data_IF_312629589412
#
_entry.id   IF_312629589412
#
_cell.length_a   1.000
_cell.length_b   1.000
_cell.length_c   1.000
_cell.angle_alpha   90.00
_cell.angle_beta   90.00
_cell.angle_gamma   90.00
#
_symmetry.space_group_name_H-M   'P 1'
#
loop_
_entity.id
_entity.type
_entity.pdbx_description
1 polymer ?
2 non-polymer ?
3 water ?
#
# COMPACT_ATOMS: atom_id res chain seq x y z
N UNK A 15 -6.05 14.69 -31.55
CA UNK A 15 -6.90 14.85 -30.32
C UNK A 15 -6.11 15.69 -29.33
N UNK A 16 -6.77 16.71 -28.84
CA UNK A 16 -6.11 17.82 -28.19
C UNK A 16 -6.50 17.80 -26.69
N UNK A 17 -5.68 18.39 -25.80
CA UNK A 17 -6.03 18.36 -24.36
C UNK A 17 -7.49 18.70 -24.04
N UNK A 18 -7.99 19.75 -24.66
CA UNK A 18 -9.38 20.16 -24.43
C UNK A 18 -10.46 19.15 -24.93
N UNK A 19 -10.05 18.18 -25.75
CA UNK A 19 -10.96 17.13 -26.24
C UNK A 19 -10.80 15.74 -25.55
N UNK A 20 -9.82 15.62 -24.64
CA UNK A 20 -9.57 14.34 -23.97
C UNK A 20 -10.81 13.76 -23.27
N UNK A 21 -11.47 14.56 -22.44
CA UNK A 21 -12.63 14.09 -21.69
C UNK A 21 -13.81 13.68 -22.59
N UNK A 22 -13.98 14.40 -23.69
CA UNK A 22 -15.02 14.12 -24.66
C UNK A 22 -14.75 12.77 -25.37
N UNK A 23 -13.51 12.56 -25.83
CA UNK A 23 -13.11 11.33 -26.50
C UNK A 23 -13.25 10.14 -25.56
N UNK A 24 -12.74 10.26 -24.34
CA UNK A 24 -12.84 9.16 -23.38
C UNK A 24 -14.29 8.88 -23.00
N UNK A 25 -15.10 9.95 -22.91
CA UNK A 25 -16.48 9.85 -22.47
C UNK A 25 -17.34 9.05 -23.44
N UNK A 26 -16.92 8.91 -24.68
CA UNK A 26 -17.65 8.02 -25.62
C UNK A 26 -17.56 6.52 -25.27
N UNK A 27 -16.56 6.14 -24.47
CA UNK A 27 -16.24 4.73 -24.24
C UNK A 27 -16.27 4.34 -22.77
N UNK A 28 -16.11 5.31 -21.88
CA UNK A 28 -15.94 5.03 -20.46
C UNK A 28 -16.67 6.03 -19.62
N UNK A 29 -16.89 5.67 -18.38
CA UNK A 29 -17.35 6.59 -17.37
C UNK A 29 -16.19 7.55 -16.98
N UNK A 30 -16.34 8.84 -17.21
CA UNK A 30 -15.20 9.74 -16.90
C UNK A 30 -15.38 10.44 -15.56
N UNK A 31 -15.00 9.76 -14.49
CA UNK A 31 -15.21 10.33 -13.17
C UNK A 31 -13.92 10.78 -12.46
N UNK A 32 -12.81 10.89 -13.20
CA UNK A 32 -11.54 11.33 -12.60
C UNK A 32 -11.43 12.84 -12.50
N UNK A 33 -10.21 13.33 -12.35
CA UNK A 33 -9.93 14.76 -12.14
C UNK A 33 -10.24 15.59 -13.38
N UNK A 34 -10.57 16.86 -13.16
CA UNK A 34 -10.90 17.79 -14.25
C UNK A 34 -9.73 18.19 -15.15
N UNK A 35 -8.52 17.88 -14.71
CA UNK A 35 -7.35 18.30 -15.48
C UNK A 35 -6.98 17.29 -16.56
N UNK A 36 -6.03 17.68 -17.41
CA UNK A 36 -5.44 16.74 -18.32
C UNK A 36 -3.95 16.76 -18.00
N UNK A 37 -3.36 15.61 -17.68
CA UNK A 37 -1.97 15.57 -17.26
C UNK A 37 -1.00 15.92 -18.38
N UNK A 38 -0.16 16.93 -18.17
CA UNK A 38 0.96 17.21 -19.05
C UNK A 38 2.15 16.31 -18.65
N UNK A 39 2.48 15.34 -19.50
CA UNK A 39 3.46 14.31 -19.15
C UNK A 39 4.86 14.86 -19.18
N UNK A 40 5.05 15.92 -19.93
CA UNK A 40 6.36 16.52 -20.10
C UNK A 40 6.65 17.61 -19.06
N UNK A 41 5.67 18.48 -18.82
CA UNK A 41 5.90 19.64 -17.94
C UNK A 41 5.72 19.43 -16.45
N UNK A 42 5.00 18.35 -16.08
CA UNK A 42 4.92 17.93 -14.68
C UNK A 42 6.29 17.55 -14.16
N UNK A 43 6.53 17.79 -12.87
CA UNK A 43 7.88 17.55 -12.32
C UNK A 43 7.85 17.59 -10.82
N UNK A 44 8.51 16.65 -10.18
CA UNK A 44 8.62 16.66 -8.72
C UNK A 44 7.27 16.59 -8.01
N UNK A 45 6.99 17.54 -7.12
CA UNK A 45 5.74 17.55 -6.34
C UNK A 45 4.58 18.27 -7.04
N UNK A 46 4.74 18.55 -8.34
CA UNK A 46 3.76 19.33 -9.12
C UNK A 46 3.23 18.59 -10.35
N UNK A 47 1.90 18.50 -10.48
CA UNK A 47 1.25 18.08 -11.73
C UNK A 47 0.87 19.34 -12.55
N UNK A 48 1.02 19.28 -13.88
CA UNK A 48 0.67 20.42 -14.71
C UNK A 48 -0.59 20.05 -15.50
N UNK A 49 -1.59 20.91 -15.45
CA UNK A 49 -2.76 20.76 -16.26
C UNK A 49 -2.41 21.23 -17.67
N UNK A 50 -2.53 20.32 -18.64
CA UNK A 50 -2.26 20.65 -20.03
C UNK A 50 -3.25 21.67 -20.61
N UNK A 51 -4.45 21.76 -20.04
CA UNK A 51 -5.48 22.66 -20.58
C UNK A 51 -5.13 24.12 -20.20
N UNK A 52 -4.86 24.40 -18.92
CA UNK A 52 -4.58 25.77 -18.45
C UNK A 52 -3.09 26.10 -18.22
N UNK A 53 -2.28 25.09 -17.98
CA UNK A 53 -0.90 25.31 -17.55
C UNK A 53 -0.81 25.57 -16.04
N UNK A 54 -1.92 25.43 -15.34
CA UNK A 54 -1.90 25.59 -13.88
C UNK A 54 -1.14 24.42 -13.23
N UNK A 55 -0.32 24.74 -12.22
CA UNK A 55 0.45 23.77 -11.46
C UNK A 55 -0.33 23.35 -10.20
N UNK A 56 -0.35 22.05 -9.92
CA UNK A 56 -1.08 21.48 -8.77
C UNK A 56 -0.10 20.80 -7.83
N UNK A 57 -0.15 21.20 -6.56
CA UNK A 57 0.68 20.59 -5.55
C UNK A 57 0.17 19.18 -5.27
N UNK A 58 1.03 18.20 -5.46
CA UNK A 58 0.62 16.82 -5.47
C UNK A 58 0.88 16.10 -4.13
N UNK A 59 -0.15 15.97 -3.32
CA UNK A 59 -0.02 15.12 -2.13
C UNK A 59 -0.77 13.82 -2.35
N UNK A 60 -0.85 13.36 -3.60
CA UNK A 60 -1.73 12.21 -3.93
C UNK A 60 -0.93 11.10 -4.66
N UNK A 61 0.03 11.54 -5.47
CA UNK A 61 1.09 10.70 -6.05
C UNK A 61 0.53 9.44 -6.73
N UNK A 62 -0.52 9.62 -7.54
CA UNK A 62 -1.19 8.51 -8.25
C UNK A 62 -1.61 7.42 -7.26
N UNK A 63 -2.29 7.86 -6.20
CA UNK A 63 -2.72 7.03 -5.08
C UNK A 63 -1.50 6.36 -4.42
N UNK A 64 -0.53 7.18 -4.01
CA UNK A 64 0.65 6.69 -3.31
C UNK A 64 1.57 5.75 -4.15
N UNK A 65 1.43 5.71 -5.49
CA UNK A 65 2.24 4.80 -6.30
C UNK A 65 3.52 5.44 -6.95
N UNK A 66 3.75 6.72 -6.68
CA UNK A 66 4.93 7.40 -7.21
C UNK A 66 5.90 7.76 -6.07
N UNK A 67 7.07 7.14 -6.02
CA UNK A 67 8.03 7.43 -4.94
C UNK A 67 8.77 8.77 -5.11
N UNK A 68 9.12 9.10 -6.36
CA UNK A 68 9.97 10.27 -6.62
C UNK A 68 9.19 11.46 -7.23
N UNK A 69 7.90 11.29 -7.47
CA UNK A 69 7.07 12.27 -8.19
C UNK A 69 7.29 12.16 -9.70
N UNK A 70 6.82 13.16 -10.44
CA UNK A 70 6.90 13.13 -11.91
C UNK A 70 8.28 13.50 -12.43
N UNK A 71 8.69 12.80 -13.48
CA UNK A 71 9.90 13.18 -14.22
C UNK A 71 11.08 13.53 -13.29
N UNK A 72 11.49 12.58 -12.43
CA UNK A 72 12.61 12.91 -11.56
C UNK A 72 13.91 13.18 -12.37
N UNK A 73 14.65 14.24 -11.99
CA UNK A 73 15.88 14.59 -12.74
C UNK A 73 16.86 13.43 -12.88
N UNK A 74 16.95 12.57 -11.87
CA UNK A 74 17.90 11.45 -11.91
C UNK A 74 17.58 10.44 -13.01
N UNK A 75 16.31 10.40 -13.42
CA UNK A 75 15.87 9.51 -14.48
C UNK A 75 15.90 10.26 -15.80
N UNK A 76 15.36 11.47 -15.78
CA UNK A 76 15.18 12.29 -16.95
C UNK A 76 16.52 12.66 -17.59
N UNK A 77 17.54 12.93 -16.77
CA UNK A 77 18.84 13.34 -17.30
C UNK A 77 19.81 12.20 -17.55
N UNK A 78 19.44 10.98 -17.19
CA UNK A 78 20.37 9.86 -17.30
C UNK A 78 20.30 9.25 -18.71
N UNK A 79 21.20 9.68 -19.60
CA UNK A 79 21.15 9.25 -21.01
C UNK A 79 21.31 7.75 -21.19
N UNK A 80 22.09 7.10 -20.33
CA UNK A 80 22.27 5.65 -20.40
C UNK A 80 21.01 4.92 -19.98
N UNK A 81 20.36 5.42 -18.93
CA UNK A 81 19.10 4.85 -18.49
C UNK A 81 18.04 4.99 -19.60
N UNK A 82 18.00 6.13 -20.28
CA UNK A 82 17.05 6.33 -21.39
C UNK A 82 17.12 5.21 -22.39
N UNK A 83 18.34 4.84 -22.78
CA UNK A 83 18.56 3.72 -23.70
C UNK A 83 18.08 2.39 -23.14
N UNK A 84 18.28 2.16 -21.84
CA UNK A 84 17.85 0.90 -21.22
C UNK A 84 16.33 0.83 -21.16
N UNK A 85 15.73 1.92 -20.71
CA UNK A 85 14.28 2.05 -20.64
C UNK A 85 13.61 1.87 -22.02
N UNK A 86 14.16 2.52 -23.03
CA UNK A 86 13.63 2.42 -24.38
C UNK A 86 13.71 0.97 -24.89
N UNK A 87 14.85 0.30 -24.65
CA UNK A 87 14.97 -1.10 -25.03
C UNK A 87 13.89 -1.93 -24.38
N UNK A 88 13.57 -1.65 -23.12
CA UNK A 88 12.51 -2.42 -22.44
C UNK A 88 11.14 -2.02 -22.97
N UNK A 89 10.94 -0.73 -23.23
CA UNK A 89 9.59 -0.23 -23.49
C UNK A 89 9.06 -0.63 -24.89
N UNK A 90 9.95 -0.86 -25.83
CA UNK A 90 9.52 -1.21 -27.19
C UNK A 90 8.80 -2.53 -27.28
N UNK A 91 9.13 -3.48 -26.42
CA UNK A 91 8.55 -4.82 -26.47
C UNK A 91 7.95 -5.17 -25.10
N UNK A 92 7.30 -6.33 -24.98
CA UNK A 92 6.81 -6.71 -23.65
C UNK A 92 7.00 -8.21 -23.54
N UNK A 93 8.22 -8.63 -23.14
CA UNK A 93 8.51 -10.07 -23.05
C UNK A 93 7.71 -10.77 -21.95
N UNK A 94 7.49 -12.06 -22.11
CA UNK A 94 6.99 -12.86 -20.99
C UNK A 94 8.20 -13.26 -20.12
N UNK A 95 8.42 -12.48 -19.07
CA UNK A 95 9.51 -12.71 -18.11
C UNK A 95 9.39 -14.04 -17.36
N UNK A 96 8.18 -14.61 -17.34
CA UNK A 96 7.92 -15.96 -16.80
C UNK A 96 8.80 -17.01 -17.48
N UNK A 97 9.01 -16.87 -18.79
CA UNK A 97 9.66 -17.86 -19.65
C UNK A 97 11.03 -17.44 -20.14
N UNK A 98 11.17 -16.14 -20.42
CA UNK A 98 12.33 -15.61 -21.11
C UNK A 98 13.00 -14.53 -20.27
N UNK A 99 14.23 -14.79 -19.84
CA UNK A 99 14.98 -13.94 -18.93
C UNK A 99 15.86 -12.97 -19.69
N UNK A 100 16.21 -11.86 -19.05
CA UNK A 100 17.04 -10.85 -19.69
C UNK A 100 17.95 -10.24 -18.66
N UNK A 101 18.98 -9.54 -19.14
CA UNK A 101 19.86 -8.78 -18.24
C UNK A 101 19.06 -7.70 -17.49
N UNK A 102 18.18 -7.01 -18.21
CA UNK A 102 17.35 -5.95 -17.62
C UNK A 102 16.56 -6.50 -16.42
N UNK A 103 15.93 -7.66 -16.60
CA UNK A 103 15.23 -8.30 -15.50
C UNK A 103 16.17 -8.69 -14.33
N UNK A 104 17.30 -9.32 -14.63
CA UNK A 104 18.24 -9.76 -13.57
C UNK A 104 18.75 -8.58 -12.76
N UNK A 105 19.03 -7.45 -13.42
CA UNK A 105 19.47 -6.25 -12.71
C UNK A 105 18.42 -5.72 -11.77
N UNK A 106 17.17 -5.72 -12.22
CA UNK A 106 16.07 -5.34 -11.35
C UNK A 106 16.01 -6.24 -10.12
N UNK A 107 16.05 -7.55 -10.33
CA UNK A 107 15.89 -8.48 -9.22
C UNK A 107 17.01 -8.30 -8.18
N UNK A 108 18.25 -8.17 -8.64
CA UNK A 108 19.33 -8.05 -7.66
C UNK A 108 19.32 -6.72 -6.94
N UNK A 109 18.89 -5.65 -7.61
CA UNK A 109 18.79 -4.39 -6.86
C UNK A 109 17.58 -4.40 -5.92
N UNK A 110 16.44 -4.99 -6.34
CA UNK A 110 15.32 -5.21 -5.40
C UNK A 110 15.77 -5.91 -4.12
N UNK A 111 16.46 -7.03 -4.30
CA UNK A 111 16.94 -7.83 -3.15
C UNK A 111 17.88 -6.98 -2.29
N UNK A 112 18.76 -6.21 -2.92
CA UNK A 112 19.71 -5.37 -2.19
C UNK A 112 19.01 -4.24 -1.39
N UNK A 113 18.14 -3.47 -2.01
CA UNK A 113 17.56 -2.30 -1.36
C UNK A 113 16.38 -2.61 -0.46
N UNK A 114 15.51 -3.52 -0.90
CA UNK A 114 14.29 -3.86 -0.16
C UNK A 114 14.27 -5.23 0.45
N UNK A 115 15.27 -6.05 0.14
CA UNK A 115 15.26 -7.44 0.62
C UNK A 115 15.35 -7.63 2.14
N UNK A 116 14.83 -8.75 2.61
CA UNK A 116 14.89 -9.16 4.02
C UNK A 116 15.50 -10.57 3.97
N UNK A 117 16.60 -10.79 4.70
CA UNK A 117 17.28 -12.09 4.62
C UNK A 117 16.43 -13.28 5.04
N UNK A 118 15.37 -13.07 5.83
CA UNK A 118 14.47 -14.16 6.16
C UNK A 118 13.45 -14.50 5.06
N UNK A 119 13.35 -13.63 4.05
CA UNK A 119 12.32 -13.77 2.99
C UNK A 119 13.01 -13.79 1.61
N UNK A 120 13.75 -14.86 1.29
CA UNK A 120 14.53 -14.86 0.05
C UNK A 120 13.74 -15.10 -1.25
N UNK A 121 12.52 -15.62 -1.17
CA UNK A 121 11.75 -16.00 -2.38
C UNK A 121 10.99 -14.79 -2.91
N UNK A 122 11.24 -14.46 -4.17
CA UNK A 122 10.60 -13.32 -4.81
C UNK A 122 9.70 -13.81 -5.95
N UNK A 123 8.54 -13.18 -6.12
CA UNK A 123 7.66 -13.51 -7.24
C UNK A 123 7.00 -12.21 -7.71
N UNK A 124 6.94 -11.99 -9.02
CA UNK A 124 6.43 -10.71 -9.56
C UNK A 124 5.22 -10.94 -10.44
N UNK A 125 4.33 -9.96 -10.45
CA UNK A 125 3.09 -10.04 -11.16
C UNK A 125 2.64 -8.56 -11.42
N UNK A 126 1.79 -8.36 -12.42
CA UNK A 126 1.19 -7.03 -12.60
C UNK A 126 0.01 -6.92 -11.65
N UNK A 127 -0.04 -5.87 -10.83
CA UNK A 127 -1.27 -5.50 -10.11
C UNK A 127 -1.20 -5.83 -8.61
N UNK A 128 -1.68 -4.91 -7.76
CA UNK A 128 -1.59 -5.07 -6.30
C UNK A 128 -2.54 -6.16 -5.78
N UNK A 129 -3.76 -6.23 -6.31
CA UNK A 129 -4.70 -7.29 -5.86
C UNK A 129 -4.11 -8.71 -6.15
N UNK A 130 -3.49 -8.87 -7.31
CA UNK A 130 -2.91 -10.15 -7.68
C UNK A 130 -1.66 -10.48 -6.82
N UNK A 131 -0.90 -9.46 -6.42
CA UNK A 131 0.19 -9.65 -5.45
C UNK A 131 -0.38 -10.29 -4.16
N UNK A 132 -1.46 -9.70 -3.62
CA UNK A 132 -2.06 -10.23 -2.39
C UNK A 132 -2.60 -11.63 -2.65
N UNK A 133 -3.25 -11.85 -3.80
CA UNK A 133 -3.71 -13.20 -4.12
C UNK A 133 -2.61 -14.28 -4.15
N UNK A 134 -1.45 -13.96 -4.70
CA UNK A 134 -0.41 -14.95 -4.74
C UNK A 134 0.16 -15.27 -3.37
N UNK A 135 0.17 -14.29 -2.47
CA UNK A 135 0.49 -14.52 -1.06
C UNK A 135 -0.53 -15.50 -0.45
N UNK A 136 -1.81 -15.28 -0.77
CA UNK A 136 -2.88 -16.17 -0.26
C UNK A 136 -2.70 -17.56 -0.80
N UNK A 137 -2.48 -17.67 -2.12
CA UNK A 137 -2.25 -18.97 -2.72
C UNK A 137 -1.07 -19.72 -2.09
N UNK A 138 0.03 -19.02 -1.83
CA UNK A 138 1.16 -19.65 -1.14
C UNK A 138 0.71 -20.22 0.21
N UNK A 139 -0.13 -19.48 0.92
CA UNK A 139 -0.60 -19.88 2.25
C UNK A 139 -1.55 -21.06 2.19
N UNK A 140 -2.50 -21.03 1.25
CA UNK A 140 -3.44 -22.13 1.07
C UNK A 140 -2.66 -23.41 0.78
N UNK A 141 -1.71 -23.36 -0.14
CA UNK A 141 -0.91 -24.52 -0.49
C UNK A 141 -0.09 -25.02 0.73
N UNK A 142 0.53 -24.09 1.43
CA UNK A 142 1.38 -24.41 2.57
C UNK A 142 0.55 -25.11 3.64
N UNK A 143 -0.61 -24.55 3.97
CA UNK A 143 -1.43 -25.14 5.06
C UNK A 143 -1.93 -26.56 4.71
N UNK A 144 -2.39 -26.74 3.48
CA UNK A 144 -2.88 -28.03 3.01
C UNK A 144 -1.77 -29.10 3.11
N UNK A 145 -0.58 -28.75 2.64
CA UNK A 145 0.58 -29.65 2.68
C UNK A 145 1.13 -29.88 4.08
N UNK A 146 1.11 -28.84 4.92
CA UNK A 146 1.52 -28.96 6.31
C UNK A 146 0.52 -29.90 7.03
N UNK A 147 -0.77 -29.65 6.86
CA UNK A 147 -1.83 -30.54 7.33
C UNK A 147 -1.57 -32.00 6.92
N UNK A 148 -1.42 -32.23 5.62
CA UNK A 148 -1.18 -33.56 5.06
C UNK A 148 0.02 -34.24 5.72
N UNK A 149 1.08 -33.48 6.00
CA UNK A 149 2.31 -34.01 6.55
C UNK A 149 2.14 -34.46 7.99
N UNK A 150 1.16 -33.88 8.69
CA UNK A 150 0.87 -34.23 10.08
C UNK A 150 -0.43 -35.02 10.23
N UNK A 151 -0.82 -35.70 9.17
CA UNK A 151 -1.96 -36.58 9.23
C UNK A 151 -3.32 -35.93 9.25
N UNK A 152 -3.38 -34.62 8.98
CA UNK A 152 -4.65 -33.90 8.87
C UNK A 152 -5.11 -33.87 7.42
N UNK A 153 -6.43 -33.91 7.22
CA UNK A 153 -7.02 -33.89 5.89
C UNK A 153 -6.50 -32.67 5.07
N UNK A 154 -5.90 -32.91 3.88
CA UNK A 154 -5.35 -31.81 3.07
C UNK A 154 -6.42 -30.96 2.38
N UNK A 155 -7.69 -31.34 2.53
CA UNK A 155 -8.79 -30.52 2.04
C UNK A 155 -9.00 -29.34 2.98
N UNK A 156 -8.34 -29.40 4.14
CA UNK A 156 -8.45 -28.32 5.11
C UNK A 156 -7.31 -27.33 4.92
N UNK A 157 -7.62 -26.06 5.16
CA UNK A 157 -6.65 -24.96 5.08
C UNK A 157 -7.05 -23.98 3.99
N UNK A 158 -8.30 -23.51 4.00
CA UNK A 158 -8.84 -22.74 2.89
C UNK A 158 -9.37 -21.35 3.29
N UNK A 159 -9.20 -20.97 4.55
CA UNK A 159 -9.80 -19.75 5.04
C UNK A 159 -8.74 -18.71 5.42
N UNK A 160 -9.17 -17.45 5.43
CA UNK A 160 -8.27 -16.34 5.66
C UNK A 160 -8.82 -15.50 6.79
N UNK A 161 -8.07 -15.44 7.87
CA UNK A 161 -8.38 -14.51 8.95
C UNK A 161 -7.95 -13.09 8.53
N UNK A 162 -8.83 -12.12 8.73
CA UNK A 162 -8.55 -10.73 8.29
C UNK A 162 -9.28 -9.74 9.14
N UNK A 163 -9.05 -8.45 8.91
CA UNK A 163 -9.58 -7.36 9.74
C UNK A 163 -10.78 -6.61 9.16
N UNK A 164 -11.63 -6.09 10.06
CA UNK A 164 -12.62 -5.10 9.64
C UNK A 164 -11.92 -3.86 9.12
N UNK A 165 -12.48 -3.23 8.10
CA UNK A 165 -11.90 -2.00 7.54
C UNK A 165 -10.73 -2.23 6.59
N UNK A 166 -10.42 -3.51 6.29
CA UNK A 166 -9.31 -3.88 5.43
C UNK A 166 -9.58 -3.50 3.99
N UNK A 167 -8.51 -3.16 3.25
CA UNK A 167 -8.62 -3.06 1.80
C UNK A 167 -7.45 -3.82 1.22
N UNK A 168 -7.74 -4.89 0.46
CA UNK A 168 -6.68 -5.74 -0.13
C UNK A 168 -6.84 -5.87 -1.64
N UNK A 169 -7.83 -5.17 -2.21
CA UNK A 169 -8.07 -5.25 -3.64
C UNK A 169 -9.48 -5.64 -4.08
N UNK A 170 -9.68 -5.70 -5.39
CA UNK A 170 -11.00 -5.92 -5.96
C UNK A 170 -11.04 -7.16 -6.88
N UNK A 171 -10.24 -8.17 -6.56
CA UNK A 171 -10.15 -9.40 -7.34
C UNK A 171 -10.92 -10.54 -6.63
N UNK A 172 -11.04 -11.68 -7.30
CA UNK A 172 -11.88 -12.77 -6.79
C UNK A 172 -11.66 -13.15 -5.34
N UNK A 173 -10.41 -13.32 -4.92
CA UNK A 173 -10.14 -13.60 -3.48
C UNK A 173 -10.16 -12.33 -2.59
N UNK A 174 -9.73 -11.19 -3.11
CA UNK A 174 -9.61 -10.01 -2.24
C UNK A 174 -10.95 -9.32 -1.97
N UNK A 175 -11.95 -9.57 -2.83
CA UNK A 175 -13.30 -9.06 -2.56
C UNK A 175 -13.91 -9.73 -1.35
N UNK A 176 -13.36 -10.88 -0.97
CA UNK A 176 -13.81 -11.59 0.26
C UNK A 176 -13.11 -11.05 1.50
N UNK A 177 -12.14 -10.16 1.30
CA UNK A 177 -11.37 -9.59 2.41
C UNK A 177 -11.64 -8.10 2.59
N UNK A 178 -11.62 -7.38 1.47
CA UNK A 178 -11.88 -5.93 1.43
C UNK A 178 -13.27 -5.61 2.01
N UNK A 179 -13.30 -4.70 2.98
CA UNK A 179 -14.58 -4.29 3.57
C UNK A 179 -14.48 -2.87 4.08
N UNK A 180 -14.61 -1.92 3.16
CA UNK A 180 -14.60 -0.51 3.47
C UNK A 180 -15.99 0.04 3.06
N UNK A 181 -16.15 0.50 1.82
CA UNK A 181 -17.44 0.90 1.30
C UNK A 181 -18.16 -0.28 0.64
N UNK A 182 -19.48 -0.41 0.89
CA UNK A 182 -20.36 -1.43 0.30
C UNK A 182 -20.33 -1.45 -1.23
N UNK A 183 -20.18 -0.27 -1.86
CA UNK A 183 -20.05 -0.11 -3.32
C UNK A 183 -18.98 -1.03 -3.91
N UNK A 184 -17.91 -1.28 -3.15
CA UNK A 184 -16.80 -2.05 -3.67
C UNK A 184 -17.13 -3.54 -3.84
N UNK A 185 -17.95 -4.07 -2.95
CA UNK A 185 -18.14 -5.50 -2.83
C UNK A 185 -19.57 -5.98 -3.08
N UNK A 186 -20.56 -5.07 -3.13
CA UNK A 186 -21.96 -5.49 -3.24
C UNK A 186 -22.24 -6.32 -4.49
N UNK A 187 -23.01 -7.39 -4.32
CA UNK A 187 -23.50 -8.22 -5.43
C UNK A 187 -22.41 -9.09 -6.07
N UNK A 188 -21.24 -9.14 -5.45
CA UNK A 188 -20.17 -10.06 -5.93
C UNK A 188 -20.05 -11.28 -5.01
N UNK A 189 -19.98 -12.50 -5.57
CA UNK A 189 -19.81 -13.66 -4.68
C UNK A 189 -18.52 -13.66 -3.82
N UNK A 190 -18.66 -14.17 -2.60
CA UNK A 190 -17.60 -14.12 -1.61
C UNK A 190 -17.52 -15.44 -0.86
N UNK A 191 -16.34 -15.73 -0.32
CA UNK A 191 -16.16 -16.84 0.58
C UNK A 191 -16.52 -16.30 1.94
N UNK A 192 -16.96 -17.20 2.79
CA UNK A 192 -17.32 -16.85 4.11
C UNK A 192 -16.08 -17.04 4.99
N UNK A 193 -15.24 -16.00 5.07
CA UNK A 193 -13.99 -16.11 5.82
C UNK A 193 -14.09 -15.29 7.11
N UNK A 194 -13.37 -15.71 8.18
CA UNK A 194 -13.53 -15.03 9.47
C UNK A 194 -12.90 -13.66 9.53
N UNK A 195 -13.69 -12.69 10.02
CA UNK A 195 -13.30 -11.29 10.07
C UNK A 195 -13.35 -10.87 11.54
N UNK A 196 -12.33 -10.17 12.01
CA UNK A 196 -12.29 -9.72 13.40
C UNK A 196 -12.22 -8.20 13.48
N UNK A 197 -12.63 -7.65 14.62
CA UNK A 197 -12.53 -6.19 14.85
C UNK A 197 -11.07 -5.71 14.74
N UNK A 198 -10.91 -4.47 14.31
CA UNK A 198 -9.62 -3.87 14.12
C UNK A 198 -9.35 -2.94 15.30
N UNK A 199 -8.41 -3.29 16.20
CA UNK A 199 -8.18 -2.47 17.40
C UNK A 199 -7.22 -1.31 17.13
N UNK A 200 -7.60 -0.40 16.24
CA UNK A 200 -6.70 0.69 15.90
C UNK A 200 -6.68 1.75 17.01
N UNK A 201 -5.58 2.49 17.07
CA UNK A 201 -5.41 3.61 17.97
C UNK A 201 -6.39 4.73 17.67
N UNK A 202 -6.96 5.29 18.74
CA UNK A 202 -7.84 6.43 18.59
C UNK A 202 -7.57 7.45 19.70
N UNK A 203 -8.01 8.71 19.50
CA UNK A 203 -7.65 9.71 20.52
C UNK A 203 -8.37 9.40 21.83
N UNK A 204 -7.69 9.67 22.93
CA UNK A 204 -8.33 9.56 24.25
C UNK A 204 -8.55 8.12 24.73
N UNK A 205 -7.63 7.24 24.32
CA UNK A 205 -7.52 5.90 24.89
C UNK A 205 -6.09 5.74 25.37
N UNK A 206 -5.90 5.40 26.63
CA UNK A 206 -4.55 5.22 27.13
C UNK A 206 -4.17 3.75 27.05
N UNK A 207 -2.93 3.44 27.44
CA UNK A 207 -2.37 2.09 27.41
C UNK A 207 -3.36 0.99 27.82
N UNK A 208 -3.91 1.05 29.05
CA UNK A 208 -4.92 0.09 29.50
C UNK A 208 -6.15 0.00 28.60
N UNK A 209 -6.63 1.14 28.14
CA UNK A 209 -7.78 1.17 27.24
C UNK A 209 -7.46 0.47 25.90
N UNK A 210 -6.27 0.73 25.36
CA UNK A 210 -5.80 0.10 24.12
C UNK A 210 -5.66 -1.40 24.33
N UNK A 211 -4.97 -1.77 25.41
CA UNK A 211 -4.77 -3.17 25.75
C UNK A 211 -6.09 -3.97 25.81
N UNK A 212 -7.14 -3.36 26.36
CA UNK A 212 -8.45 -4.02 26.44
C UNK A 212 -9.11 -4.18 25.07
N UNK A 213 -8.97 -3.16 24.22
CA UNK A 213 -9.43 -3.21 22.84
C UNK A 213 -8.70 -4.33 22.07
N UNK A 214 -7.38 -4.40 22.20
CA UNK A 214 -6.60 -5.47 21.57
C UNK A 214 -6.98 -6.87 22.07
N UNK A 215 -7.20 -7.00 23.38
CA UNK A 215 -7.56 -8.29 24.00
C UNK A 215 -8.86 -8.82 23.42
N UNK A 216 -9.77 -7.92 23.09
CA UNK A 216 -11.05 -8.33 22.50
C UNK A 216 -10.89 -8.82 21.05
N UNK A 217 -10.00 -8.18 20.29
CA UNK A 217 -9.76 -8.60 18.91
C UNK A 217 -9.05 -9.96 18.94
N UNK A 218 -8.07 -10.09 19.84
CA UNK A 218 -7.34 -11.33 20.05
C UNK A 218 -8.23 -12.49 20.49
N UNK A 219 -9.24 -12.18 21.31
CA UNK A 219 -10.22 -13.19 21.74
C UNK A 219 -11.01 -13.71 20.53
N UNK A 220 -11.50 -12.79 19.71
CA UNK A 220 -12.13 -13.12 18.44
C UNK A 220 -11.23 -13.94 17.51
N UNK A 221 -9.95 -13.58 17.46
CA UNK A 221 -8.99 -14.30 16.60
C UNK A 221 -8.86 -15.74 17.09
N UNK A 222 -8.65 -15.87 18.41
CA UNK A 222 -8.52 -17.19 19.03
C UNK A 222 -9.78 -18.05 18.80
N UNK A 223 -10.96 -17.45 18.96
CA UNK A 223 -12.21 -18.19 18.73
C UNK A 223 -12.37 -18.63 17.26
N UNK A 224 -11.95 -17.80 16.32
CA UNK A 224 -11.95 -18.21 14.91
C UNK A 224 -11.07 -19.47 14.72
N UNK A 225 -9.86 -19.45 15.29
CA UNK A 225 -8.95 -20.57 15.11
C UNK A 225 -9.51 -21.85 15.72
N UNK A 226 -10.14 -21.71 16.89
CA UNK A 226 -10.66 -22.88 17.63
C UNK A 226 -11.94 -23.44 17.01
N UNK A 227 -12.74 -22.61 16.37
CA UNK A 227 -13.97 -23.14 15.78
C UNK A 227 -13.84 -23.63 14.34
N UNK A 228 -12.68 -23.38 13.71
CA UNK A 228 -12.43 -23.79 12.33
C UNK A 228 -11.09 -24.52 12.31
N UNK A 229 -11.00 -25.64 13.04
CA UNK A 229 -9.65 -26.20 13.30
C UNK A 229 -8.94 -26.67 12.03
N UNK A 230 -7.66 -26.31 11.92
CA UNK A 230 -6.78 -26.63 10.80
C UNK A 230 -7.17 -26.03 9.45
N UNK A 231 -8.17 -25.16 9.44
CA UNK A 231 -8.76 -24.68 8.20
C UNK A 231 -8.39 -23.22 7.91
N UNK A 232 -7.83 -22.51 8.89
CA UNK A 232 -7.33 -21.15 8.66
C UNK A 232 -5.86 -21.18 8.21
N UNK A 233 -5.61 -20.80 6.95
CA UNK A 233 -4.25 -20.89 6.37
C UNK A 233 -3.37 -19.72 6.79
N UNK A 234 -4.01 -18.56 7.04
CA UNK A 234 -3.24 -17.35 7.31
C UNK A 234 -4.08 -16.24 7.91
N UNK A 235 -3.35 -15.29 8.48
CA UNK A 235 -3.88 -14.00 8.88
C UNK A 235 -3.25 -12.94 7.95
N UNK A 236 -4.07 -12.08 7.37
CA UNK A 236 -3.57 -11.03 6.50
C UNK A 236 -3.96 -9.69 7.10
N UNK A 237 -3.04 -8.74 7.04
CA UNK A 237 -3.31 -7.36 7.51
C UNK A 237 -2.48 -6.32 6.77
N UNK A 238 -3.04 -5.12 6.60
CA UNK A 238 -2.22 -3.95 6.37
C UNK A 238 -1.61 -3.53 7.71
N UNK A 239 -0.30 -3.23 7.74
CA UNK A 239 0.32 -2.76 8.99
C UNK A 239 -0.29 -1.41 9.44
N UNK A 240 -0.73 -0.60 8.47
CA UNK A 240 -1.54 0.60 8.71
C UNK A 240 -2.62 0.54 7.66
N UNK A 241 -3.89 0.62 8.06
CA UNK A 241 -4.98 0.48 7.08
C UNK A 241 -5.08 1.81 6.30
N UNK A 242 -4.98 1.74 4.97
CA UNK A 242 -4.92 2.92 4.14
C UNK A 242 -6.30 3.39 3.71
N UNK A 243 -6.87 2.72 2.71
CA UNK A 243 -8.19 3.09 2.20
C UNK A 243 -9.27 3.17 3.26
N UNK A 244 -9.18 2.31 4.29
CA UNK A 244 -10.17 2.27 5.33
C UNK A 244 -10.09 3.47 6.29
N UNK A 245 -9.01 4.27 6.20
CA UNK A 245 -8.90 5.52 6.97
C UNK A 245 -7.62 5.83 7.74
N UNK A 246 -6.46 5.43 7.22
CA UNK A 246 -5.19 5.61 7.91
C UNK A 246 -5.29 5.22 9.39
N UNK A 247 -5.68 3.97 9.62
CA UNK A 247 -5.81 3.43 10.99
C UNK A 247 -4.55 2.68 11.38
N UNK A 248 -3.96 3.10 12.50
CA UNK A 248 -2.66 2.61 12.95
C UNK A 248 -2.90 1.65 14.11
N UNK A 249 -2.00 0.69 14.24
CA UNK A 249 -2.10 -0.35 15.26
C UNK A 249 -0.83 -0.35 16.05
N UNK A 250 -0.94 -0.67 17.33
CA UNK A 250 0.27 -0.79 18.15
C UNK A 250 1.06 -2.03 17.73
N UNK A 251 2.40 -1.96 17.84
CA UNK A 251 3.19 -3.17 17.60
C UNK A 251 2.77 -4.36 18.47
N UNK A 252 2.30 -4.07 19.70
CA UNK A 252 1.81 -5.10 20.65
C UNK A 252 0.73 -5.96 20.01
N UNK A 253 -0.16 -5.35 19.24
CA UNK A 253 -1.24 -6.11 18.63
C UNK A 253 -0.71 -7.14 17.64
N UNK A 254 0.20 -6.71 16.77
CA UNK A 254 0.72 -7.62 15.77
C UNK A 254 1.65 -8.68 16.37
N UNK A 255 2.40 -8.33 17.43
CA UNK A 255 3.25 -9.29 18.15
C UNK A 255 2.43 -10.44 18.75
N UNK A 256 1.27 -10.11 19.30
CA UNK A 256 0.33 -11.11 19.80
C UNK A 256 -0.24 -11.96 18.69
N UNK A 257 -0.60 -11.32 17.56
CA UNK A 257 -1.10 -12.04 16.40
C UNK A 257 -0.02 -12.98 15.85
N UNK A 258 1.21 -12.52 15.81
CA UNK A 258 2.34 -13.35 15.40
C UNK A 258 2.36 -14.64 16.23
N UNK A 259 2.25 -14.50 17.56
CA UNK A 259 2.30 -15.67 18.46
C UNK A 259 1.13 -16.61 18.24
N UNK A 260 -0.06 -16.05 18.11
CA UNK A 260 -1.27 -16.82 17.85
C UNK A 260 -1.21 -17.57 16.52
N UNK A 261 -0.74 -16.91 15.45
CA UNK A 261 -0.50 -17.60 14.18
C UNK A 261 0.41 -18.81 14.34
N UNK A 262 1.51 -18.65 15.07
CA UNK A 262 2.44 -19.75 15.26
C UNK A 262 1.81 -20.89 16.07
N UNK A 263 1.03 -20.52 17.08
CA UNK A 263 0.37 -21.53 17.90
C UNK A 263 -0.61 -22.37 17.09
N UNK A 264 -1.26 -21.78 16.08
CA UNK A 264 -2.19 -22.53 15.26
C UNK A 264 -1.68 -22.96 13.87
N UNK A 265 -0.36 -22.90 13.67
CA UNK A 265 0.30 -23.20 12.37
C UNK A 265 -0.36 -22.50 11.17
N UNK A 266 -0.45 -21.19 11.29
CA UNK A 266 -0.97 -20.31 10.22
C UNK A 266 0.10 -19.25 9.87
N UNK A 267 0.19 -18.90 8.61
CA UNK A 267 1.15 -17.86 8.17
C UNK A 267 0.66 -16.45 8.47
N UNK A 268 1.59 -15.53 8.72
CA UNK A 268 1.23 -14.15 8.89
C UNK A 268 1.66 -13.42 7.60
N UNK A 269 0.67 -12.80 6.93
CA UNK A 269 0.99 -12.00 5.77
C UNK A 269 0.71 -10.49 5.96
N UNK A 270 1.68 -9.67 5.64
CA UNK A 270 1.42 -8.24 5.63
C UNK A 270 1.20 -7.77 4.20
N UNK A 271 0.15 -7.01 4.01
CA UNK A 271 -0.10 -6.34 2.73
C UNK A 271 0.55 -4.97 2.83
N UNK A 272 1.76 -4.84 2.28
CA UNK A 272 2.48 -3.58 2.21
C UNK A 272 2.34 -2.85 0.85
N UNK A 273 1.27 -3.14 0.14
CA UNK A 273 1.08 -2.50 -1.18
C UNK A 273 1.09 -0.99 -1.04
N UNK A 274 0.40 -0.49 -0.01
CA UNK A 274 0.33 0.95 0.22
C UNK A 274 1.39 1.50 1.21
N UNK A 275 1.81 0.70 2.19
CA UNK A 275 2.77 1.17 3.21
C UNK A 275 4.23 1.10 2.78
N UNK A 276 4.48 0.33 1.72
CA UNK A 276 5.82 -0.13 1.39
C UNK A 276 6.69 0.86 0.67
N UNK A 277 7.94 0.44 0.47
CA UNK A 277 8.90 1.18 -0.34
C UNK A 277 9.18 2.59 0.23
N UNK A 278 9.40 2.65 1.54
CA UNK A 278 9.98 3.85 2.13
C UNK A 278 9.04 4.89 2.69
N UNK A 279 7.76 4.81 2.38
CA UNK A 279 6.81 5.83 2.79
C UNK A 279 6.78 6.05 4.30
N UNK A 280 6.84 4.97 5.08
CA UNK A 280 6.84 5.16 6.53
C UNK A 280 8.22 5.49 7.12
N UNK A 281 9.26 5.55 6.31
CA UNK A 281 10.58 5.83 6.83
C UNK A 281 11.54 4.66 6.81
N UNK A 282 11.02 3.44 6.60
CA UNK A 282 11.86 2.25 6.42
C UNK A 282 11.39 1.59 5.13
N UNK A 283 12.17 0.65 4.62
CA UNK A 283 11.78 -0.08 3.41
C UNK A 283 10.32 -0.58 3.52
N UNK A 284 9.99 -1.21 4.66
CA UNK A 284 8.66 -1.74 4.91
C UNK A 284 8.19 -1.30 6.29
N UNK A 285 6.90 -1.08 6.44
CA UNK A 285 6.37 -0.69 7.75
C UNK A 285 6.61 -1.77 8.81
N UNK A 286 6.50 -3.05 8.44
CA UNK A 286 6.68 -4.11 9.42
C UNK A 286 8.03 -4.02 10.16
N UNK A 287 9.03 -3.39 9.54
CA UNK A 287 10.36 -3.30 10.13
C UNK A 287 10.39 -2.41 11.35
N UNK A 288 9.42 -1.49 11.44
CA UNK A 288 9.28 -0.61 12.60
C UNK A 288 8.38 -1.21 13.66
N UNK A 289 7.60 -2.24 13.33
CA UNK A 289 6.72 -2.84 14.31
C UNK A 289 7.39 -4.03 14.99
N UNK A 290 8.55 -4.45 14.46
CA UNK A 290 9.32 -5.54 15.05
C UNK A 290 8.51 -6.85 15.06
N UNK A 291 7.78 -7.10 13.97
CA UNK A 291 7.07 -8.36 13.83
C UNK A 291 7.55 -8.95 12.52
N UNK A 292 7.90 -10.23 12.52
CA UNK A 292 8.41 -10.90 11.33
C UNK A 292 7.27 -11.61 10.61
N UNK A 293 6.94 -11.16 9.41
CA UNK A 293 5.91 -11.87 8.63
C UNK A 293 6.50 -13.11 7.90
N UNK A 294 5.64 -14.01 7.42
CA UNK A 294 6.09 -15.14 6.60
C UNK A 294 6.08 -14.75 5.16
N UNK A 295 5.12 -13.88 4.83
CA UNK A 295 5.03 -13.36 3.48
C UNK A 295 4.61 -11.85 3.44
N UNK A 296 5.18 -11.11 2.49
CA UNK A 296 4.86 -9.69 2.27
C UNK A 296 4.40 -9.51 0.81
N UNK A 297 3.21 -8.90 0.63
CA UNK A 297 2.72 -8.49 -0.69
C UNK A 297 3.09 -7.00 -0.88
N UNK A 298 3.60 -6.66 -2.08
CA UNK A 298 4.00 -5.26 -2.36
C UNK A 298 3.47 -4.80 -3.72
N UNK A 299 3.46 -3.50 -3.96
CA UNK A 299 3.00 -2.95 -5.24
C UNK A 299 3.10 -1.44 -5.21
N UNK A 300 2.28 -0.78 -6.03
CA UNK A 300 2.24 0.69 -6.08
C UNK A 300 3.62 1.27 -6.35
N UNK A 301 4.32 1.80 -5.34
CA UNK A 301 5.59 2.43 -5.58
C UNK A 301 6.65 1.54 -6.24
N UNK A 302 6.59 0.22 -6.02
CA UNK A 302 7.53 -0.71 -6.65
C UNK A 302 7.28 -0.89 -8.16
N UNK A 303 6.14 -0.37 -8.66
CA UNK A 303 5.77 -0.35 -10.10
C UNK A 303 5.40 -1.74 -10.58
N UNK A 304 6.34 -2.68 -10.43
CA UNK A 304 6.02 -4.12 -10.53
C UNK A 304 5.47 -4.58 -9.18
N UNK A 305 4.51 -5.48 -9.19
CA UNK A 305 3.95 -5.95 -7.92
C UNK A 305 4.46 -7.36 -7.63
N UNK A 306 4.24 -7.85 -6.41
CA UNK A 306 4.61 -9.23 -6.15
C UNK A 306 4.65 -9.60 -4.67
N UNK A 307 5.36 -10.69 -4.37
CA UNK A 307 5.46 -11.15 -2.99
C UNK A 307 6.92 -11.48 -2.67
N UNK A 308 7.30 -11.31 -1.39
CA UNK A 308 8.53 -11.89 -0.83
C UNK A 308 8.09 -12.88 0.23
N UNK A 309 8.72 -14.04 0.26
CA UNK A 309 8.26 -15.09 1.17
C UNK A 309 9.45 -15.82 1.76
N UNK A 310 9.20 -16.47 2.90
CA UNK A 310 10.27 -17.15 3.66
C UNK A 310 9.75 -17.49 5.06
N UNK A 311 10.63 -17.32 6.07
CA UNK A 311 10.30 -17.76 7.41
C UNK A 311 9.66 -19.19 7.36
N UNK A 312 8.43 -19.37 7.80
CA UNK A 312 7.89 -20.74 7.90
C UNK A 312 7.55 -21.38 6.55
N UNK A 313 7.41 -20.56 5.50
CA UNK A 313 7.10 -21.10 4.17
C UNK A 313 8.03 -22.27 3.82
N UNK A 314 9.31 -22.08 4.12
CA UNK A 314 10.37 -23.06 3.82
C UNK A 314 10.22 -24.42 4.52
N UNK A 315 9.44 -24.49 5.60
CA UNK A 315 9.24 -25.75 6.33
C UNK A 315 8.45 -26.80 5.56
N UNK A 316 7.78 -26.36 4.51
CA UNK A 316 7.08 -27.28 3.62
C UNK A 316 7.97 -27.24 2.36
N UNK A 317 8.72 -28.31 2.14
CA UNK A 317 9.73 -28.33 1.12
C UNK A 317 9.15 -28.22 -0.30
N UNK A 318 7.91 -28.67 -0.52
CA UNK A 318 7.27 -28.60 -1.84
C UNK A 318 6.24 -27.48 -1.91
N UNK A 319 6.58 -26.34 -1.31
CA UNK A 319 5.76 -25.13 -1.37
C UNK A 319 5.75 -24.50 -2.81
N UNK A 320 4.95 -23.45 -3.02
CA UNK A 320 4.71 -22.92 -4.38
C UNK A 320 5.93 -22.23 -4.96
N UNK A 321 6.90 -21.89 -4.11
CA UNK A 321 8.12 -21.27 -4.60
C UNK A 321 9.13 -22.30 -5.01
N UNK A 322 8.88 -23.57 -4.65
CA UNK A 322 9.82 -24.65 -4.91
C UNK A 322 9.37 -25.57 -6.06
N UNK A 323 8.10 -25.54 -6.41
CA UNK A 323 7.50 -26.46 -7.36
C UNK A 323 7.11 -25.64 -8.59
N UNK A 324 7.53 -26.06 -9.80
CA UNK A 324 7.15 -25.27 -10.99
C UNK A 324 5.64 -25.24 -11.29
N UNK A 325 5.21 -24.12 -11.86
CA UNK A 325 3.86 -23.93 -12.39
C UNK A 325 2.73 -23.81 -11.37
N UNK A 326 3.03 -23.65 -10.08
CA UNK A 326 1.95 -23.45 -9.09
C UNK A 326 1.45 -22.00 -9.08
N UNK A 327 2.38 -21.06 -9.26
CA UNK A 327 2.07 -19.65 -9.48
C UNK A 327 2.56 -19.23 -10.87
N UNK A 328 1.79 -18.38 -11.54
CA UNK A 328 2.21 -17.95 -12.88
C UNK A 328 1.32 -16.83 -13.37
N UNK A 329 1.82 -16.10 -14.37
CA UNK A 329 1.00 -15.25 -15.25
C UNK A 329 1.72 -15.22 -16.60
N UNK A 330 1.03 -14.76 -17.65
CA UNK A 330 1.67 -14.67 -18.98
C UNK A 330 2.97 -13.85 -18.93
N UNK A 331 2.90 -12.66 -18.33
CA UNK A 331 4.05 -11.75 -18.44
C UNK A 331 5.07 -11.81 -17.31
N UNK A 332 4.64 -12.20 -16.10
CA UNK A 332 5.53 -12.19 -14.93
C UNK A 332 5.98 -10.77 -14.59
N UNK A 333 5.05 -9.83 -14.68
CA UNK A 333 5.37 -8.43 -14.40
C UNK A 333 5.78 -7.74 -15.69
N UNK A 334 5.75 -6.42 -15.66
CA UNK A 334 5.99 -5.64 -16.85
C UNK A 334 7.49 -5.24 -16.87
N UNK A 335 8.19 -5.64 -17.93
CA UNK A 335 9.65 -5.37 -18.00
C UNK A 335 10.00 -3.88 -17.93
N UNK A 336 9.17 -3.04 -18.55
CA UNK A 336 9.36 -1.59 -18.44
C UNK A 336 9.31 -1.10 -16.98
N UNK A 337 8.30 -1.58 -16.24
CA UNK A 337 8.18 -1.29 -14.81
C UNK A 337 9.39 -1.75 -13.99
N UNK A 338 9.94 -2.91 -14.33
CA UNK A 338 11.14 -3.45 -13.67
C UNK A 338 12.36 -2.55 -13.92
N UNK A 339 12.55 -2.12 -15.16
CA UNK A 339 13.67 -1.22 -15.48
C UNK A 339 13.53 0.16 -14.79
N UNK A 340 12.32 0.74 -14.83
CA UNK A 340 12.01 1.98 -14.10
C UNK A 340 12.23 1.82 -12.60
N UNK A 341 11.67 0.76 -12.02
CA UNK A 341 11.79 0.50 -10.59
C UNK A 341 13.25 0.31 -10.18
N UNK A 342 14.03 -0.36 -11.02
CA UNK A 342 15.46 -0.56 -10.72
C UNK A 342 16.13 0.81 -10.54
N UNK A 343 15.91 1.70 -11.50
CA UNK A 343 16.49 3.04 -11.41
C UNK A 343 16.01 3.84 -10.18
N UNK A 344 14.69 3.80 -9.92
CA UNK A 344 14.10 4.45 -8.73
C UNK A 344 14.77 3.92 -7.43
N UNK A 345 14.93 2.60 -7.31
CA UNK A 345 15.59 1.99 -6.12
C UNK A 345 17.03 2.47 -5.94
N UNK A 346 17.74 2.64 -7.06
CA UNK A 346 19.09 3.15 -7.02
C UNK A 346 19.15 4.60 -6.51
N UNK A 347 18.17 5.42 -6.88
CA UNK A 347 18.07 6.79 -6.39
C UNK A 347 17.77 6.78 -4.87
N UNK A 348 16.82 5.98 -4.46
CA UNK A 348 16.47 5.86 -3.04
C UNK A 348 17.71 5.54 -2.19
N UNK A 349 18.48 4.56 -2.66
CA UNK A 349 19.66 4.08 -1.95
C UNK A 349 20.75 5.14 -1.95
N UNK A 350 20.95 5.77 -3.11
CA UNK A 350 22.03 6.73 -3.29
C UNK A 350 21.78 8.02 -2.51
N UNK A 351 20.53 8.48 -2.51
CA UNK A 351 20.17 9.75 -1.88
C UNK A 351 19.67 9.62 -0.44
N UNK A 352 19.63 8.40 0.11
CA UNK A 352 19.18 8.18 1.49
C UNK A 352 17.75 8.62 1.70
N UNK A 353 16.84 8.24 0.81
CA UNK A 353 15.49 8.77 0.84
C UNK A 353 14.63 8.21 1.94
N UNK A 354 14.98 7.03 2.48
CA UNK A 354 14.21 6.52 3.63
C UNK A 354 14.38 7.46 4.83
N UNK A 355 15.62 7.91 5.03
CA UNK A 355 15.93 8.81 6.14
C UNK A 355 15.29 10.17 5.90
N UNK A 356 15.24 10.59 4.65
CA UNK A 356 14.57 11.82 4.32
C UNK A 356 13.06 11.74 4.60
N UNK A 357 12.47 10.56 4.37
CA UNK A 357 11.08 10.32 4.75
C UNK A 357 10.84 10.40 6.28
N UNK A 358 11.76 9.86 7.07
CA UNK A 358 11.67 9.98 8.53
C UNK A 358 11.68 11.47 8.92
N UNK A 359 12.64 12.22 8.39
CA UNK A 359 12.81 13.61 8.83
C UNK A 359 11.65 14.51 8.37
N UNK A 360 11.23 14.40 7.12
CA UNK A 360 10.14 15.26 6.62
C UNK A 360 8.79 14.78 7.12
N UNK A 361 8.69 13.48 7.41
CA UNK A 361 7.51 12.94 8.06
C UNK A 361 7.29 13.49 9.46
N UNK A 362 8.36 13.64 10.22
CA UNK A 362 8.29 14.32 11.54
C UNK A 362 7.84 15.78 11.37
N UNK A 363 8.40 16.48 10.39
CA UNK A 363 8.00 17.85 10.06
C UNK A 363 6.49 17.98 9.74
N UNK A 364 6.02 17.14 8.82
CA UNK A 364 4.60 17.16 8.43
C UNK A 364 3.68 16.88 9.64
N UNK A 365 4.07 15.88 10.43
CA UNK A 365 3.29 15.52 11.62
C UNK A 365 3.24 16.67 12.65
N UNK A 366 4.36 17.34 12.86
CA UNK A 366 4.43 18.52 13.72
C UNK A 366 3.47 19.63 13.25
N UNK A 367 3.41 19.87 11.94
CA UNK A 367 2.49 20.88 11.37
C UNK A 367 1.04 20.50 11.58
N UNK A 368 0.75 19.19 11.51
CA UNK A 368 -0.62 18.72 11.73
C UNK A 368 -1.04 18.86 13.21
N UNK A 369 -0.08 18.62 14.11
CA UNK A 369 -0.27 18.88 15.52
C UNK A 369 -0.59 20.36 15.76
N UNK A 370 0.18 21.25 15.16
CA UNK A 370 -0.12 22.69 15.24
C UNK A 370 -1.54 23.01 14.75
N UNK A 371 -1.93 22.43 13.61
CA UNK A 371 -3.26 22.67 13.05
C UNK A 371 -4.33 22.24 14.04
N UNK A 372 -4.13 21.09 14.68
CA UNK A 372 -5.09 20.56 15.64
C UNK A 372 -5.24 21.51 16.83
N UNK A 373 -4.12 22.04 17.29
CA UNK A 373 -4.10 23.02 18.37
C UNK A 373 -4.86 24.27 17.99
N UNK A 374 -4.72 24.74 16.74
CA UNK A 374 -5.39 25.96 16.30
C UNK A 374 -6.86 25.76 16.00
N UNK A 375 -7.24 24.55 15.58
CA UNK A 375 -8.61 24.22 15.23
C UNK A 375 -9.13 22.97 15.98
N UNK A 376 -9.12 23.01 17.33
CA UNK A 376 -9.38 21.83 18.17
C UNK A 376 -10.66 21.05 17.88
N UNK A 377 -11.72 21.73 17.45
CA UNK A 377 -13.01 21.04 17.24
C UNK A 377 -13.15 20.48 15.82
N UNK A 378 -12.19 20.79 14.97
CA UNK A 378 -12.34 20.60 13.53
C UNK A 378 -11.27 19.64 13.00
N UNK A 379 -10.02 19.84 13.42
CA UNK A 379 -8.91 19.03 12.94
C UNK A 379 -8.70 17.96 14.00
N UNK A 380 -9.22 16.77 13.72
CA UNK A 380 -9.26 15.67 14.70
C UNK A 380 -8.24 14.60 14.37
N UNK A 381 -7.64 14.04 15.43
CA UNK A 381 -6.82 12.83 15.36
C UNK A 381 -5.66 12.94 14.34
N UNK A 382 -4.82 13.98 14.47
CA UNK A 382 -3.65 14.05 13.58
C UNK A 382 -2.72 12.87 13.87
N UNK A 383 -2.24 12.20 12.82
CA UNK A 383 -1.56 10.93 13.01
C UNK A 383 -0.72 10.63 11.77
N UNK A 384 0.29 9.78 11.94
CA UNK A 384 1.12 9.32 10.84
C UNK A 384 2.32 8.51 11.25
N UNK A 385 2.94 7.87 10.26
CA UNK A 385 4.22 7.22 10.45
C UNK A 385 5.01 7.56 9.21
N UNK A 386 6.15 8.22 9.39
CA UNK A 386 6.90 8.79 8.26
C UNK A 386 6.02 9.76 7.49
N UNK A 387 6.02 9.66 6.16
CA UNK A 387 5.22 10.55 5.29
C UNK A 387 3.77 10.09 5.09
N UNK A 388 3.41 8.95 5.66
CA UNK A 388 2.05 8.48 5.64
C UNK A 388 1.28 9.15 6.78
N UNK A 389 0.62 10.28 6.47
CA UNK A 389 -0.01 11.11 7.50
C UNK A 389 -1.43 11.43 7.12
N UNK A 390 -2.21 11.83 8.13
CA UNK A 390 -3.64 12.04 7.97
C UNK A 390 -4.21 12.79 9.17
N UNK A 391 -5.38 13.36 8.97
CA UNK A 391 -6.23 13.82 10.06
C UNK A 391 -7.67 13.61 9.66
N UNK A 392 -8.58 13.78 10.62
CA UNK A 392 -10.00 13.59 10.38
C UNK A 392 -10.79 14.86 10.63
N UNK A 393 -11.99 14.91 10.07
CA UNK A 393 -12.95 15.98 10.29
C UNK A 393 -14.18 15.44 11.04
N UNK A 394 -15.00 16.35 11.63
CA UNK A 394 -16.22 15.95 12.38
C UNK A 394 -17.22 15.11 11.57
N UNK A 395 -17.43 15.47 10.32
CA UNK A 395 -18.43 14.83 9.50
C UNK A 395 -17.83 14.55 8.12
N UNK A 396 -18.45 13.62 7.38
CA UNK A 396 -17.99 13.37 6.03
C UNK A 396 -18.28 14.56 5.12
N UNK A 397 -19.31 15.35 5.44
CA UNK A 397 -19.63 16.56 4.65
C UNK A 397 -18.51 17.59 4.78
N UNK A 398 -18.00 17.76 6.00
CA UNK A 398 -16.88 18.66 6.23
C UNK A 398 -15.64 18.18 5.45
N UNK A 399 -15.38 16.87 5.55
CA UNK A 399 -14.23 16.24 4.89
C UNK A 399 -14.30 16.47 3.38
N UNK A 400 -15.44 16.18 2.76
CA UNK A 400 -15.61 16.36 1.31
C UNK A 400 -15.45 17.82 0.89
N UNK A 401 -15.99 18.73 1.69
CA UNK A 401 -15.86 20.16 1.40
C UNK A 401 -14.42 20.63 1.51
N UNK A 402 -13.69 20.15 2.51
CA UNK A 402 -12.28 20.49 2.64
C UNK A 402 -11.49 20.05 1.41
N UNK A 403 -11.77 18.85 0.92
CA UNK A 403 -11.11 18.40 -0.28
C UNK A 403 -11.42 19.27 -1.53
N UNK A 404 -12.69 19.67 -1.69
CA UNK A 404 -13.07 20.60 -2.75
C UNK A 404 -12.38 21.95 -2.61
N UNK A 405 -12.31 22.47 -1.38
CA UNK A 405 -11.65 23.76 -1.12
C UNK A 405 -10.16 23.71 -1.46
N UNK A 406 -9.52 22.56 -1.18
CA UNK A 406 -8.10 22.38 -1.54
C UNK A 406 -7.90 22.29 -3.04
N UNK A 407 -8.80 21.57 -3.72
CA UNK A 407 -8.77 21.46 -5.18
C UNK A 407 -8.79 22.88 -5.82
N UNK A 408 -9.70 23.71 -5.31
CA UNK A 408 -9.79 25.10 -5.75
C UNK A 408 -8.49 25.87 -5.53
N UNK A 409 -7.75 25.52 -4.48
CA UNK A 409 -6.45 26.10 -4.24
C UNK A 409 -5.30 25.29 -4.88
N UNK A 410 -5.59 24.40 -5.81
CA UNK A 410 -4.55 23.63 -6.54
C UNK A 410 -3.69 22.75 -5.61
N UNK A 411 -4.31 22.14 -4.59
CA UNK A 411 -3.63 21.12 -3.79
C UNK A 411 -4.44 19.83 -3.89
N UNK A 412 -3.76 18.74 -4.28
CA UNK A 412 -4.42 17.43 -4.47
C UNK A 412 -4.15 16.53 -3.27
N UNK A 413 -5.21 16.19 -2.55
CA UNK A 413 -5.16 15.22 -1.45
C UNK A 413 -6.26 14.21 -1.67
N UNK A 414 -6.21 13.08 -0.96
CA UNK A 414 -7.17 12.00 -1.14
C UNK A 414 -8.03 11.86 0.11
N UNK A 415 -9.30 11.53 -0.06
CA UNK A 415 -10.09 11.11 1.08
C UNK A 415 -9.80 9.66 1.45
N UNK A 416 -10.19 9.27 2.66
CA UNK A 416 -10.20 7.88 3.10
C UNK A 416 -11.27 7.72 4.15
N UNK A 417 -11.85 6.53 4.23
CA UNK A 417 -12.95 6.26 5.15
C UNK A 417 -14.06 7.28 5.06
N UNK A 418 -14.79 7.44 6.16
CA UNK A 418 -15.90 8.37 6.21
C UNK A 418 -15.46 9.82 6.41
N UNK A 419 -14.36 10.05 7.11
CA UNK A 419 -14.02 11.41 7.54
C UNK A 419 -12.53 11.78 7.55
N UNK A 420 -11.72 11.00 6.84
CA UNK A 420 -10.27 11.23 6.84
C UNK A 420 -9.81 11.93 5.57
N UNK A 421 -8.82 12.81 5.75
CA UNK A 421 -8.05 13.38 4.65
C UNK A 421 -6.65 12.77 4.79
N UNK A 422 -6.12 12.18 3.72
CA UNK A 422 -4.78 11.60 3.79
C UNK A 422 -3.75 12.34 2.92
N UNK A 423 -2.52 12.36 3.40
CA UNK A 423 -1.38 12.91 2.69
C UNK A 423 -0.54 11.73 2.20
N UNK A 424 -0.25 11.75 0.89
CA UNK A 424 0.68 10.82 0.24
C UNK A 424 1.68 11.61 -0.61
N UNK A 425 2.60 12.34 0.04
CA UNK A 425 3.58 13.09 -0.71
C UNK A 425 4.66 12.16 -1.28
N UNK A 426 5.41 12.62 -2.29
CA UNK A 426 6.56 11.83 -2.72
C UNK A 426 7.69 11.86 -1.70
N UNK A 427 8.57 10.86 -1.74
CA UNK A 427 9.68 10.79 -0.77
C UNK A 427 10.60 12.01 -0.87
N UNK A 428 10.54 12.69 -2.02
CA UNK A 428 11.43 13.82 -2.35
C UNK A 428 10.80 15.19 -2.00
N UNK A 429 9.62 15.18 -1.40
CA UNK A 429 8.93 16.40 -0.96
C UNK A 429 9.87 17.27 -0.10
N UNK A 430 9.79 18.59 -0.29
CA UNK A 430 10.56 19.54 0.54
C UNK A 430 9.73 20.13 1.69
N UNK A 431 10.38 20.79 2.64
CA UNK A 431 9.59 21.34 3.74
C UNK A 431 8.78 22.55 3.24
N UNK A 432 9.29 23.27 2.25
CA UNK A 432 8.51 24.40 1.70
C UNK A 432 7.19 23.94 1.06
N UNK A 433 7.24 22.78 0.40
CA UNK A 433 6.08 22.18 -0.22
C UNK A 433 5.07 21.71 0.83
N UNK A 434 5.57 21.10 1.90
CA UNK A 434 4.73 20.76 3.05
C UNK A 434 4.10 22.04 3.62
N UNK A 435 4.89 23.09 3.78
CA UNK A 435 4.35 24.38 4.25
C UNK A 435 3.22 24.90 3.33
N UNK A 436 3.40 24.81 2.01
CA UNK A 436 2.36 25.24 1.08
C UNK A 436 1.09 24.42 1.24
N UNK A 437 1.22 23.10 1.46
CA UNK A 437 0.04 22.28 1.64
C UNK A 437 -0.71 22.71 2.92
N UNK A 438 0.05 22.94 3.99
CA UNK A 438 -0.51 23.29 5.29
C UNK A 438 -1.19 24.67 5.23
N UNK A 439 -0.55 25.61 4.55
CA UNK A 439 -1.10 26.96 4.33
C UNK A 439 -2.47 26.90 3.64
N UNK A 440 -2.59 26.01 2.64
CA UNK A 440 -3.87 25.80 1.96
C UNK A 440 -4.96 25.27 2.86
N UNK A 441 -4.61 24.29 3.69
CA UNK A 441 -5.55 23.72 4.67
C UNK A 441 -6.02 24.82 5.64
N UNK A 442 -5.06 25.59 6.16
CA UNK A 442 -5.36 26.77 6.98
C UNK A 442 -6.32 27.79 6.33
N UNK A 443 -6.12 28.12 5.05
CA UNK A 443 -7.02 29.01 4.31
C UNK A 443 -8.42 28.43 4.16
N UNK A 444 -8.47 27.14 3.87
CA UNK A 444 -9.71 26.44 3.58
C UNK A 444 -10.60 26.19 4.80
N UNK A 445 -9.99 25.96 5.95
CA UNK A 445 -10.74 25.53 7.16
C UNK A 445 -11.83 26.51 7.63
N UNK A 446 -11.52 27.82 7.74
CA UNK A 446 -12.57 28.77 8.13
C UNK A 446 -13.77 28.74 7.19
N UNK A 447 -13.52 28.48 5.90
CA UNK A 447 -14.57 28.35 4.91
C UNK A 447 -15.44 27.10 5.14
N UNK A 448 -14.85 25.96 5.49
CA UNK A 448 -15.68 24.77 5.73
C UNK A 448 -16.49 24.87 7.05
N UNK A 449 -15.91 25.48 8.10
CA UNK A 449 -16.64 25.66 9.38
C UNK A 449 -17.95 26.47 9.28
#
# INVERSE_FOLDING_TARGET
MAAVVKSVALAGRPTTPDRVHEVLGRSMLVDGLDIVLDLTRSGGSYLVDAITGRRYLDMFTFVASSALGMNPPALVDDREFHAELMQAALNKPSNSDVYSVAMARFVETFARVLGDPALPHLFFVEGGALAVENALKAAFDWKSRHNQAHGIDPALGTQVLHLRGAFHGRSGYTLSLTNTKPTITARFPKFDWPRIDAPYMRPGLDEPAMAALEAEALRQARAAFETRPHDIACFVAEPIQGEGGDRHFRPEFFAAMRELCDEFDALLIFDEVQTGCGLTGTAWAYQQLDVAPDIVAFGKKTQVCGVMAGRRVDEVADNVFAVPSRLNSTWGGNLTDMVRARRILEVIEAEGLFERAVQHGKYLRARLDELAADFPAVVLDPRGRGLMCAFSLPTTADRDELIRQLWQRAVIVLPAGADTVRFRPPLTVSTAEIDAAIAAVRSALPVVT
#
